data_IF_177329790647
#
_entry.id   IF_177329790647
#
_cell.length_a   1.000
_cell.length_b   1.000
_cell.length_c   1.000
_cell.angle_alpha   90.00
_cell.angle_beta   90.00
_cell.angle_gamma   90.00
#
_symmetry.space_group_name_H-M   'P 1'
#
loop_
_entity.id
_entity.type
_entity.pdbx_description
1 polymer ?
#
# COMPACT_ATOMS: atom_id res chain seq x y z
N UNK A 1 33.63 18.05 -26.86
CA UNK A 1 32.91 16.91 -26.31
C UNK A 1 32.30 17.60 -25.51
N UNK A 2 30.83 17.58 -25.83
CA UNK A 2 29.16 17.46 -25.39
C UNK A 2 28.68 15.82 -24.48
N UNK A 3 29.02 17.08 -23.35
CA UNK A 3 28.19 15.97 -22.08
C UNK A 3 26.98 15.99 -22.10
N UNK A 4 26.19 14.80 -22.75
CA UNK A 4 24.84 15.01 -22.82
C UNK A 4 24.05 15.04 -21.63
N UNK A 5 23.77 15.69 -20.52
CA UNK A 5 23.14 15.51 -19.74
C UNK A 5 21.61 14.43 -20.21
N UNK A 6 21.80 13.21 -20.09
CA UNK A 6 20.82 12.23 -20.00
C UNK A 6 19.58 12.91 -18.90
N UNK A 7 18.81 13.46 -19.25
CA UNK A 7 17.47 13.72 -18.32
C UNK A 7 17.36 12.28 -17.46
N UNK A 8 17.62 12.72 -16.16
CA UNK A 8 16.76 11.75 -15.28
C UNK A 8 15.28 11.22 -15.93
N UNK A 9 15.07 10.04 -16.31
CA UNK A 9 13.54 9.56 -16.65
C UNK A 9 13.18 9.99 -14.95
N UNK A 10 12.09 10.68 -15.23
CA UNK A 10 11.38 10.83 -14.03
C UNK A 10 10.92 9.10 -13.64
N UNK A 11 11.81 8.33 -12.79
CA UNK A 11 11.26 6.99 -12.47
C UNK A 11 9.55 7.25 -12.51
N UNK A 12 8.93 6.45 -13.12
CA UNK A 12 7.70 6.52 -12.79
C UNK A 12 7.28 6.08 -11.10
N UNK A 13 6.09 6.49 -10.53
CA UNK A 13 5.84 6.41 -8.75
C UNK A 13 4.69 5.50 -8.89
N UNK A 14 4.77 4.88 -8.25
CA UNK A 14 3.98 3.50 -8.08
C UNK A 14 3.67 3.85 -6.01
N UNK A 15 2.94 2.92 -6.03
CA UNK A 15 1.83 2.45 -4.40
C UNK A 15 1.66 0.60 -4.80
N UNK A 16 2.82 0.34 -3.89
CA UNK A 16 3.08 -1.01 -3.56
C UNK A 16 2.76 -0.89 -2.50
N UNK A 17 1.64 -2.72 -2.57
CA UNK A 17 0.98 -3.05 -1.31
C UNK A 17 1.20 -5.02 -1.56
N UNK A 18 1.67 -5.15 -0.02
CA UNK A 18 1.87 -6.73 0.07
C UNK A 18 1.05 -7.25 0.75
N UNK A 19 0.15 -8.18 1.14
CA UNK A 19 -0.29 -9.06 2.05
C UNK A 19 0.01 -10.24 2.43
N UNK A 20 0.51 -10.42 3.47
CA UNK A 20 1.56 -11.69 4.34
C UNK A 20 0.60 -12.30 5.44
N UNK A 21 0.32 -13.53 5.42
CA UNK A 21 -0.46 -14.26 6.36
C UNK A 21 0.14 -14.83 6.82
N UNK A 22 0.32 -14.49 8.60
CA UNK A 22 1.06 -15.29 9.44
C UNK A 22 0.02 -16.16 10.18
N UNK A 23 0.46 -17.36 10.14
CA UNK A 23 -0.29 -18.56 10.37
C UNK A 23 -0.83 -18.31 12.58
N UNK A 24 -1.88 -18.50 13.04
CA UNK A 24 -2.15 -17.99 13.71
C UNK A 24 -2.22 -16.15 14.61
N UNK A 25 -1.68 -15.25 13.59
CA UNK A 25 -1.64 -13.85 13.95
C UNK A 25 -2.01 -12.60 12.86
N UNK A 26 -2.84 -13.03 12.19
CA UNK A 26 -3.93 -12.53 11.01
C UNK A 26 -3.33 -12.03 9.99
N UNK A 27 -3.85 -10.70 9.51
CA UNK A 27 -3.26 -10.61 8.23
C UNK A 27 -2.18 -9.28 8.69
N UNK A 28 -1.18 -9.03 7.58
CA UNK A 28 0.28 -8.38 7.97
C UNK A 28 0.13 -7.69 6.27
N UNK A 29 -0.62 -5.89 6.30
CA UNK A 29 -0.12 -5.08 5.23
C UNK A 29 1.22 -4.30 4.58
N UNK A 30 1.77 -4.37 4.09
CA UNK A 30 2.93 -3.42 3.60
C UNK A 30 2.33 -2.40 2.79
N UNK A 31 2.48 -1.22 2.86
CA UNK A 31 2.32 -0.24 1.92
C UNK A 31 3.22 0.78 1.89
N UNK A 32 3.99 1.30 0.35
CA UNK A 32 4.88 2.10 0.09
C UNK A 32 4.68 2.93 -0.79
N UNK A 33 4.58 3.84 -1.08
CA UNK A 33 5.33 4.65 -2.13
C UNK A 33 6.44 4.99 -2.86
N UNK A 34 6.88 5.43 -4.11
CA UNK A 34 7.63 5.64 -4.76
C UNK A 34 8.26 5.09 -5.87
N UNK A 35 9.38 5.14 -6.32
CA UNK A 35 9.62 4.24 -7.71
C UNK A 35 9.99 2.35 -7.34
N UNK A 36 9.82 2.36 -8.01
CA UNK A 36 9.35 0.13 -8.37
C UNK A 36 10.89 -0.18 -7.07
N UNK A 37 12.22 0.48 -7.39
CA UNK A 37 13.43 -0.21 -6.54
C UNK A 37 13.27 1.04 -5.10
N UNK A 38 12.94 1.66 -5.06
CA UNK A 38 12.65 2.35 -3.21
C UNK A 38 11.35 1.60 -2.65
N UNK A 39 10.70 0.94 -3.45
CA UNK A 39 9.25 0.24 -2.69
C UNK A 39 9.79 -1.17 -2.08
N UNK A 40 10.83 -1.96 -3.37
CA UNK A 40 11.03 -2.88 -3.31
C UNK A 40 12.53 -3.12 -1.66
N UNK A 41 13.12 -2.65 -1.86
CA UNK A 41 14.31 -2.18 -1.01
C UNK A 41 13.66 -1.62 0.38
N UNK A 42 12.44 -0.95 0.77
CA UNK A 42 11.70 -0.66 1.95
C UNK A 42 10.91 -2.53 2.00
N UNK A 43 10.37 -2.80 1.51
CA UNK A 43 10.17 -4.30 1.38
C UNK A 43 10.76 -5.29 1.88
N UNK A 44 11.70 -5.71 1.44
CA UNK A 44 12.86 -6.43 1.86
C UNK A 44 12.12 -7.65 1.45
N UNK A 45 13.43 -8.35 1.02
CA UNK A 45 13.11 -9.87 0.22
C UNK A 45 11.75 -10.61 0.71
N UNK A 46 11.48 -10.75 1.99
CA UNK A 46 10.49 -11.26 2.57
C UNK A 46 9.21 -11.00 1.86
N UNK A 47 9.01 -9.68 2.06
CA UNK A 47 7.85 -8.89 1.53
C UNK A 47 7.27 -9.04 -0.04
N UNK A 48 8.49 -8.86 -0.48
CA UNK A 48 8.53 -8.64 -2.19
C UNK A 48 7.82 -9.69 -3.26
N UNK A 49 8.12 -11.06 -2.55
CA UNK A 49 7.63 -12.20 -2.94
C UNK A 49 6.03 -11.79 -3.48
N UNK A 50 4.95 -11.41 -2.70
CA UNK A 50 3.82 -10.58 -2.88
C UNK A 50 3.71 -9.27 -2.88
N UNK A 51 4.51 -8.76 -3.82
CA UNK A 51 4.35 -7.18 -3.20
C UNK A 51 2.99 -6.82 -4.67
N UNK A 52 2.26 -5.99 -4.82
CA UNK A 52 1.37 -5.48 -5.99
C UNK A 52 2.30 -4.27 -5.88
N UNK A 53 2.31 -3.82 -7.59
CA UNK A 53 2.34 -2.51 -7.88
C UNK A 53 1.80 -2.02 -8.57
N UNK A 54 1.24 -0.71 -8.42
CA UNK A 54 0.19 0.26 -8.62
C UNK A 54 0.64 1.53 -9.42
N UNK A 55 0.51 2.00 -10.28
CA UNK A 55 0.52 3.07 -11.04
C UNK A 55 -0.29 4.18 -10.31
N UNK A 56 0.07 5.79 -9.97
CA UNK A 56 -0.82 6.59 -8.80
C UNK A 56 -2.13 6.61 -9.60
N UNK A 57 -2.18 6.77 -11.20
CA UNK A 57 -3.84 6.83 -11.43
C UNK A 57 -4.47 5.69 -11.48
N UNK A 58 -3.77 4.55 -11.40
CA UNK A 58 -4.49 3.06 -10.80
C UNK A 58 -5.18 3.32 -9.61
N UNK A 59 -4.34 3.51 -8.57
CA UNK A 59 -4.56 3.73 -7.35
C UNK A 59 -5.48 5.51 -7.31
N UNK A 60 -5.20 6.00 -7.70
CA UNK A 60 -6.46 6.83 -7.84
C UNK A 60 -7.79 6.43 -8.54
N UNK A 61 -7.82 6.09 -9.41
CA UNK A 61 -9.28 5.66 -9.97
C UNK A 61 -9.95 4.63 -8.96
N UNK A 62 -9.17 3.59 -8.55
CA UNK A 62 -9.18 2.42 -7.94
C UNK A 62 -10.14 3.27 -6.11
N UNK A 63 -9.68 4.31 -5.64
CA UNK A 63 -10.08 4.81 -4.70
C UNK A 63 -11.54 5.33 -4.96
N UNK A 64 -11.65 6.44 -5.83
CA UNK A 64 -12.83 7.27 -6.26
C UNK A 64 -14.32 5.62 -6.84
N UNK A 65 -13.04 4.66 -7.22
CA UNK A 65 -14.10 3.22 -7.32
C UNK A 65 -14.65 2.62 -6.21
N UNK A 66 -13.76 2.98 -5.26
CA UNK A 66 -14.42 2.26 -4.23
C UNK A 66 -15.64 2.50 -3.44
N UNK A 67 -15.50 4.07 -3.40
CA UNK A 67 -16.68 5.02 -2.58
C UNK A 67 -17.74 4.79 -2.68
N UNK A 68 -18.52 4.16 -4.24
CA UNK A 68 -19.56 3.59 -4.51
C UNK A 68 -19.77 2.46 -4.40
N UNK A 69 -18.92 1.42 -3.95
CA UNK A 69 -19.28 -0.06 -3.56
C UNK A 69 -19.31 -0.87 -2.33
N UNK A 70 -19.75 -1.86 -2.08
CA UNK A 70 -19.96 -2.58 -1.04
C UNK A 70 -18.89 -3.42 -0.79
N UNK A 71 -18.59 -3.56 0.86
CA UNK A 71 -16.75 -4.20 0.85
C UNK A 71 -16.99 -5.70 0.26
N UNK A 72 -18.15 -6.18 0.25
CA UNK A 72 -17.76 -7.75 -0.71
C UNK A 72 -17.03 -7.60 -2.16
N UNK A 73 -17.60 -6.68 -3.17
CA UNK A 73 -17.34 -6.29 -4.08
C UNK A 73 -15.93 -5.93 -4.17
N UNK A 74 -15.59 -5.26 -3.33
CA UNK A 74 -14.27 -4.47 -3.04
C UNK A 74 -12.98 -5.73 -3.07
N UNK A 75 -13.43 -6.73 -1.97
CA UNK A 75 -12.28 -7.37 -1.78
C UNK A 75 -12.21 -8.68 -2.82
N UNK A 76 -13.37 -9.05 -4.39
CA UNK A 76 -12.91 -9.72 -5.23
C UNK A 76 -12.15 -9.16 -6.42
N UNK A 77 -11.50 -7.57 -6.55
CA UNK A 77 -10.30 -6.87 -7.29
C UNK A 77 -9.16 -6.60 -6.25
N UNK A 78 -8.25 -7.08 -6.61
CA UNK A 78 -7.02 -6.84 -5.59
C UNK A 78 -6.67 -5.43 -5.66
N UNK A 79 -7.04 -4.58 -6.91
CA UNK A 79 -6.55 -3.23 -7.26
C UNK A 79 -7.73 -2.18 -6.04
N UNK A 80 -8.76 -2.86 -5.99
CA UNK A 80 -9.79 -2.08 -5.25
C UNK A 80 -9.79 -2.27 -3.55
N UNK A 81 -9.46 -3.83 -3.30
CA UNK A 81 -8.70 -4.14 -2.17
C UNK A 81 -7.68 -3.65 -1.59
N UNK A 82 -6.80 -3.15 -2.47
CA UNK A 82 -5.70 -2.17 -2.06
C UNK A 82 -5.71 -0.93 -2.01
N UNK A 83 -7.02 -0.64 -2.82
CA UNK A 83 -7.23 1.24 -2.40
C UNK A 83 -8.15 0.99 -1.09
N UNK A 84 -8.86 0.26 -0.90
CA UNK A 84 -9.78 0.68 0.00
C UNK A 84 -8.79 0.04 2.00
N UNK A 85 -7.66 -0.90 1.89
CA UNK A 85 -7.00 -1.22 2.91
C UNK A 85 -6.30 0.68 2.86
N UNK A 86 -5.68 1.10 1.52
CA UNK A 86 -5.18 2.79 2.01
C UNK A 86 -6.03 3.32 2.67
N UNK A 87 -7.71 3.55 1.77
CA UNK A 87 -8.35 4.59 2.30
C UNK A 87 -9.09 4.07 4.58
N UNK A 88 -9.10 3.08 4.52
CA UNK A 88 -9.62 2.56 5.61
C UNK A 88 -8.27 2.76 6.58
N UNK A 89 -7.20 2.56 6.52
CA UNK A 89 -5.76 2.71 8.02
C UNK A 89 -4.87 3.78 7.79
N UNK A 90 -4.98 4.45 6.27
CA UNK A 90 -4.26 5.85 6.70
C UNK A 90 -4.73 7.01 7.46
N UNK A 91 -6.18 6.90 7.45
CA UNK A 91 -6.76 8.04 8.72
C UNK A 91 -6.48 7.72 9.87
N UNK A 92 -6.76 6.09 10.05
CA UNK A 92 -6.36 5.65 11.72
C UNK A 92 -5.28 5.71 12.06
N UNK A 93 -4.33 5.56 11.18
CA UNK A 93 -2.60 5.97 11.44
C UNK A 93 -2.78 7.41 12.08
N UNK A 94 -3.10 8.04 11.46
CA UNK A 94 -2.86 9.70 11.04
C UNK A 94 -3.58 9.88 12.45
N UNK A 95 -4.60 9.74 12.98
CA UNK A 95 -5.69 9.56 14.47
C UNK A 95 -4.63 9.57 15.55
N UNK A 96 -3.99 8.17 15.35
CA UNK A 96 -2.99 7.27 15.95
C UNK A 96 -2.30 8.29 16.28
N UNK A 97 -1.01 8.98 15.72
CA UNK A 97 -0.24 9.87 15.45
C UNK A 97 -0.90 11.53 16.77
N UNK A 98 -1.97 11.40 16.15
CA UNK A 98 -2.65 12.82 16.58
C UNK A 98 -2.60 12.76 18.45
N UNK A 99 -3.14 11.71 18.71
CA UNK A 99 -3.39 11.28 19.76
C UNK A 99 -2.37 10.98 20.29
N UNK A 100 -1.64 10.42 20.17
CA UNK A 100 0.06 10.51 20.74
C UNK A 100 1.17 10.83 20.73
N UNK A 101 1.48 11.80 19.63
CA UNK A 101 2.66 12.86 19.07
C UNK A 101 3.48 11.92 18.98
N UNK A 102 3.84 10.93 18.81
CA UNK A 102 4.56 9.60 18.19
C UNK A 102 4.28 8.36 18.02
N UNK A 103 4.47 8.33 16.82
CA UNK A 103 4.18 6.06 16.79
C UNK A 103 5.07 5.79 15.31
N UNK A 104 5.65 4.71 15.54
CA UNK A 104 6.35 3.65 14.70
C UNK A 104 4.95 2.89 14.75
N UNK A 105 4.42 2.92 13.34
CA UNK A 105 3.36 2.08 13.48
C UNK A 105 3.83 0.44 11.84
N UNK A 106 3.30 -0.35 12.63
CA UNK A 106 2.79 -1.87 12.01
C UNK A 106 1.31 -2.08 12.05
N UNK A 107 0.53 -1.77 11.39
CA UNK A 107 -0.89 -2.34 12.43
C UNK A 107 -1.02 -3.70 12.07
N UNK A 108 -1.68 -4.17 12.72
CA UNK A 108 -2.19 -5.87 13.24
C UNK A 108 -3.55 -5.61 12.58
N UNK A 109 -4.72 -6.02 12.15
CA UNK A 109 -5.72 -6.05 12.27
C UNK A 109 -6.77 -7.49 12.52
N UNK A 110 -7.21 -7.76 13.39
CA UNK A 110 -7.79 -8.74 14.20
C UNK A 110 -9.15 -8.68 13.54
N UNK A 111 -9.57 -9.79 12.50
CA UNK A 111 -10.85 -9.79 12.56
C UNK A 111 -11.73 -10.87 12.93
N UNK A 112 -11.90 -11.18 14.16
CA UNK A 112 -12.76 -12.42 14.75
C UNK A 112 -14.41 -12.90 13.92
N UNK A 113 -13.60 -13.48 13.05
CA UNK A 113 -14.89 -14.28 12.26
C UNK A 113 -15.31 -15.58 12.87
N UNK A 114 -15.92 -15.22 14.24
CA UNK A 114 -16.43 -16.53 14.72
C UNK A 114 -18.63 -16.28 14.94
#
# INVERSE_FOLDING_TARGET
MTTDLKGSSMDAKYVGISEYFATGEGVTYVIASGTKTQINEFAGPYFSIGLELYSFEEMKSALIECEGMNETRIMDDKRLRAAYVLQTHLPSVAEFIKQYGFGTFSYKLHYNLS
#
